data_IF_870051807418
#
_entry.id   IF_870051807418
#
_cell.length_a   1.000
_cell.length_b   1.000
_cell.length_c   1.000
_cell.angle_alpha   90.00
_cell.angle_beta   90.00
_cell.angle_gamma   90.00
#
_symmetry.space_group_name_H-M   'P 1'
#
loop_
_entity.id
_entity.type
_entity.pdbx_description
1 polymer ?
#
# COMPACT_ATOMS: atom_id res chain seq x y z
N UNK A 1 -2.81 0.25 17.80
CA UNK A 1 -2.39 0.44 16.69
C UNK A 1 -3.53 0.47 15.70
N UNK A 2 -3.49 -0.82 15.45
CA UNK A 2 -3.99 -2.13 14.09
C UNK A 2 -5.47 -1.13 14.19
N UNK A 3 -6.02 -1.70 15.67
CA UNK A 3 -7.45 -0.59 15.33
C UNK A 3 -7.93 0.66 14.95
N UNK A 4 -7.10 1.19 15.64
CA UNK A 4 -7.26 2.88 15.20
C UNK A 4 -6.80 3.13 14.01
N UNK A 5 -6.41 2.68 13.09
CA UNK A 5 -6.10 2.60 11.78
C UNK A 5 -7.29 1.94 10.80
N UNK A 6 -7.64 0.83 10.83
CA UNK A 6 -9.45 0.26 10.94
C UNK A 6 -9.95 0.77 10.98
N UNK A 7 -10.08 1.74 12.04
CA UNK A 7 -11.53 2.90 12.40
C UNK A 7 -11.61 4.09 11.59
N UNK A 8 -9.67 4.36 11.43
CA UNK A 8 -10.37 5.52 10.68
C UNK A 8 -10.19 5.23 9.00
N UNK A 9 -10.19 4.28 8.84
CA UNK A 9 -10.57 3.56 7.26
C UNK A 9 -11.78 3.61 6.95
N UNK A 10 -12.37 2.90 7.61
CA UNK A 10 -14.28 2.78 7.72
C UNK A 10 -14.46 4.04 8.51
N UNK A 11 -14.21 4.59 8.90
CA UNK A 11 -14.68 6.32 9.16
C UNK A 11 -14.70 7.25 7.58
N UNK A 12 -13.29 7.13 7.40
CA UNK A 12 -13.60 7.46 6.05
C UNK A 12 -14.32 7.19 4.97
N UNK A 13 -14.53 5.86 4.99
CA UNK A 13 -15.24 4.94 3.98
C UNK A 13 -16.88 5.21 3.98
N UNK A 14 -17.32 5.57 5.13
CA UNK A 14 -18.93 5.56 5.26
C UNK A 14 -18.92 7.50 5.05
N UNK A 15 -17.99 8.10 5.67
CA UNK A 15 -18.03 9.81 5.01
C UNK A 15 -18.08 9.69 3.48
N UNK A 16 -17.49 9.13 2.72
CA UNK A 16 -17.22 8.90 1.43
C UNK A 16 -18.43 8.55 0.95
N UNK A 17 -19.12 7.53 1.42
CA UNK A 17 -20.10 6.83 1.32
C UNK A 17 -21.48 8.04 1.60
N UNK A 18 -21.62 8.39 2.31
CA UNK A 18 -22.70 9.51 2.71
C UNK A 18 -22.57 10.19 1.45
N UNK A 19 -21.66 10.96 1.80
CA UNK A 19 -21.71 12.22 0.67
C UNK A 19 -22.10 11.97 -0.98
N UNK A 20 -21.24 10.50 -1.53
CA UNK A 20 -22.58 10.05 -2.67
C UNK A 20 -23.15 9.88 -2.81
N UNK A 21 -24.28 9.71 -1.45
CA UNK A 21 -25.74 9.42 -1.70
C UNK A 21 -26.00 10.64 -1.05
N UNK A 22 -25.86 11.44 -0.72
CA UNK A 22 -26.54 12.87 -0.91
C UNK A 22 -26.32 13.30 -2.19
N UNK A 23 -25.03 13.54 -2.89
CA UNK A 23 -24.75 13.77 -4.09
C UNK A 23 -26.17 13.22 -5.33
N UNK A 24 -26.00 11.77 -4.82
CA UNK A 24 -27.59 10.93 -6.24
C UNK A 24 -29.03 11.63 -5.60
N UNK A 25 -28.79 11.99 -4.46
CA UNK A 25 -29.92 12.01 -3.80
C UNK A 25 -30.79 13.53 -4.99
N UNK A 26 -29.74 14.53 -5.11
CA UNK A 26 -29.66 15.97 -5.93
C UNK A 26 -30.13 15.30 -7.76
N UNK A 27 -29.58 14.19 -7.68
CA UNK A 27 -29.58 13.83 -9.53
C UNK A 27 -30.13 12.84 -9.57
N UNK A 28 -31.35 12.44 -9.39
CA UNK A 28 -32.17 11.29 -10.35
C UNK A 28 -32.09 10.31 -11.26
N UNK A 29 -31.60 11.37 -12.14
CA UNK A 29 -31.48 10.89 -13.32
C UNK A 29 -30.54 9.85 -13.72
N UNK A 30 -29.28 9.70 -12.94
CA UNK A 30 -28.58 8.93 -12.49
C UNK A 30 -28.68 7.54 -11.86
N UNK A 31 -29.69 7.45 -11.35
CA UNK A 31 -30.10 6.27 -10.39
C UNK A 31 -29.66 5.41 -10.81
N UNK A 32 -29.39 4.66 -12.21
CA UNK A 32 -28.50 3.79 -12.74
C UNK A 32 -27.33 3.52 -12.15
N UNK A 33 -26.75 4.60 -12.63
CA UNK A 33 -25.18 4.54 -11.96
C UNK A 33 -25.09 4.14 -10.42
N UNK A 34 -25.59 5.00 -9.47
CA UNK A 34 -25.63 4.60 -8.24
C UNK A 34 -24.96 3.74 -8.37
N UNK A 35 -25.73 1.83 -7.82
CA UNK A 35 -24.98 0.98 -7.67
C UNK A 35 -23.77 0.48 -7.83
N UNK A 36 -23.35 0.97 -9.02
CA UNK A 36 -21.91 0.60 -9.57
C UNK A 36 -20.52 1.40 -9.28
N UNK A 37 -20.90 2.61 -8.88
CA UNK A 37 -20.40 3.87 -7.97
C UNK A 37 -20.00 3.24 -6.30
N UNK A 38 -21.04 3.37 -5.89
CA UNK A 38 -21.10 2.33 -4.49
C UNK A 38 -20.38 0.92 -4.60
N UNK A 39 -20.38 0.24 -5.22
CA UNK A 39 -19.33 -0.88 -5.50
C UNK A 39 -18.14 -0.02 -5.39
N UNK A 40 -17.93 0.46 -6.12
CA UNK A 40 -16.38 1.07 -6.55
C UNK A 40 -15.92 1.27 -5.21
N UNK A 41 -17.02 2.28 -4.81
CA UNK A 41 -16.48 2.95 -3.37
C UNK A 41 -16.11 1.74 -2.22
N UNK A 42 -16.54 0.85 -2.03
CA UNK A 42 -16.71 0.27 -1.43
C UNK A 42 -15.49 -0.99 -1.66
N UNK A 43 -14.91 -1.08 -2.96
CA UNK A 43 -13.79 -1.92 -3.37
C UNK A 43 -12.44 -0.86 -2.73
N UNK A 44 -12.35 0.37 -2.69
CA UNK A 44 -11.18 1.34 -2.53
C UNK A 44 -10.49 0.83 -1.05
N UNK A 45 -11.37 0.78 0.13
CA UNK A 45 -10.49 0.32 1.39
C UNK A 45 -9.95 -1.26 1.71
N UNK A 46 -10.71 -2.01 0.87
CA UNK A 46 -10.05 -3.46 0.61
C UNK A 46 -8.53 -3.75 0.42
N UNK A 47 -8.29 -3.20 -0.87
CA UNK A 47 -6.63 -3.57 0.02
C UNK A 47 -5.64 -3.39 0.87
N UNK A 48 -5.81 -1.60 1.17
CA UNK A 48 -5.48 -1.04 2.02
C UNK A 48 -5.81 -1.64 3.64
N UNK A 49 -7.06 -2.31 3.87
CA UNK A 49 -7.19 -3.15 4.92
C UNK A 49 -6.48 -4.40 4.83
N UNK A 50 -6.28 -5.04 3.87
CA UNK A 50 -5.72 -6.46 3.54
C UNK A 50 -4.58 -5.78 4.12
N UNK A 51 -3.55 -4.60 3.04
CA UNK A 51 -2.28 -4.50 3.20
C UNK A 51 -1.92 -3.87 5.03
N UNK A 52 -2.40 -3.59 5.89
CA UNK A 52 -3.06 -3.17 6.89
C UNK A 52 -2.81 -4.68 7.88
N UNK A 53 -3.67 -5.16 8.06
CA UNK A 53 -3.37 -6.59 8.40
C UNK A 53 -2.51 -7.69 8.34
N UNK A 54 -1.92 -7.69 6.89
CA UNK A 54 -0.49 -8.53 6.67
C UNK A 54 0.73 -7.54 7.06
N UNK A 55 0.84 -6.46 7.30
CA UNK A 55 1.78 -5.56 7.52
C UNK A 55 2.03 -5.99 9.31
N UNK A 56 0.96 -6.11 9.91
CA UNK A 56 0.91 -6.12 11.32
C UNK A 56 0.93 -7.61 11.55
N UNK A 57 0.71 -8.73 10.84
CA UNK A 57 0.86 -9.70 10.86
C UNK A 57 2.43 -10.15 10.81
N UNK A 58 2.28 -9.87 9.45
CA UNK A 58 4.61 -10.06 9.51
C UNK A 58 5.02 -9.27 10.32
N UNK A 59 4.69 -8.03 10.73
CA UNK A 59 5.55 -7.59 12.30
C UNK A 59 5.70 -8.31 13.72
N UNK A 60 4.15 -9.06 13.87
CA UNK A 60 4.15 -10.01 14.99
C UNK A 60 5.18 -11.14 14.57
N UNK A 61 5.58 -11.55 13.50
CA UNK A 61 6.17 -12.87 13.20
C UNK A 61 7.58 -12.49 13.39
N UNK A 62 8.03 -11.36 12.66
CA UNK A 62 9.48 -10.58 12.34
C UNK A 62 10.07 -10.19 14.13
N UNK A 63 9.61 -9.76 14.87
CA UNK A 63 9.84 -9.61 15.70
C UNK A 63 10.69 -10.61 16.39
N UNK A 64 10.25 -12.05 16.47
CA UNK A 64 11.01 -13.50 16.88
C UNK A 64 12.22 -13.56 15.82
N UNK A 65 11.86 -13.38 15.11
CA UNK A 65 13.61 -13.97 13.42
C UNK A 65 12.95 -13.13 12.30
N UNK A 66 14.61 -12.29 12.04
CA UNK A 66 14.20 -11.49 11.29
C UNK A 66 14.91 -12.02 10.01
N UNK A 67 14.03 -12.61 8.86
CA UNK A 67 14.96 -12.95 7.48
C UNK A 67 14.62 -12.48 6.48
N UNK A 68 15.68 -12.13 5.40
CA UNK A 68 15.92 -11.13 4.55
C UNK A 68 15.10 -11.93 2.94
N UNK A 69 14.61 -13.22 2.92
CA UNK A 69 13.45 -13.97 2.10
C UNK A 69 12.45 -13.64 2.61
N UNK A 70 11.43 -13.37 3.95
CA UNK A 70 10.92 -12.93 4.14
C UNK A 70 10.14 -11.80 3.84
N UNK A 71 11.00 -10.87 4.27
CA UNK A 71 11.41 -9.54 3.77
C UNK A 71 11.00 -9.01 2.28
N UNK A 72 11.43 -9.97 1.35
CA UNK A 72 11.78 -10.17 -0.27
C UNK A 72 9.71 -10.15 -0.39
N UNK A 73 9.57 -11.13 0.40
CA UNK A 73 8.13 -11.57 0.19
C UNK A 73 7.22 -11.09 0.28
N UNK A 74 7.19 -10.36 1.81
CA UNK A 74 6.50 -8.78 1.89
C UNK A 74 6.54 -7.75 0.83
N UNK A 75 7.73 -7.16 0.54
CA UNK A 75 7.38 -6.41 -0.80
C UNK A 75 7.23 -6.46 -1.45
N UNK A 76 7.26 -8.17 -1.83
CA UNK A 76 6.15 -8.44 -3.26
C UNK A 76 4.59 -8.47 -2.84
N UNK A 77 4.13 -8.71 -2.00
CA UNK A 77 2.54 -8.41 -1.99
C UNK A 77 2.42 -7.31 -1.81
N UNK A 78 3.24 -6.32 -0.41
CA UNK A 78 3.30 -4.64 -0.50
C UNK A 78 2.59 -4.17 -2.24
N UNK A 79 4.00 -4.55 -3.17
CA UNK A 79 3.97 -3.56 -4.37
C UNK A 79 2.60 -4.46 -4.98
N UNK A 80 2.44 -5.42 -4.90
CA UNK A 80 1.00 -5.79 -5.74
C UNK A 80 -0.37 -4.94 -5.34
N UNK A 81 -0.55 -5.07 -3.70
CA UNK A 81 -1.30 -4.43 -3.10
C UNK A 81 -1.25 -3.08 -3.46
N UNK A 82 -0.32 -2.03 -3.52
CA UNK A 82 -0.17 -0.81 -3.67
C UNK A 82 -0.20 -0.92 -5.34
N UNK A 83 -0.22 -1.65 -6.16
CA UNK A 83 -0.73 -1.77 -8.17
C UNK A 83 -2.19 -1.31 -7.91
N UNK A 84 -2.83 -2.91 -7.41
CA UNK A 84 -4.48 -2.71 -7.09
C UNK A 84 -5.27 -1.73 -6.67
N UNK A 85 -4.41 -1.14 -5.59
CA UNK A 85 -4.80 -0.05 -5.18
C UNK A 85 -4.87 1.68 -6.15
N UNK A 86 -4.34 1.57 -6.80
CA UNK A 86 -3.87 2.81 -8.11
C UNK A 86 -4.72 2.62 -8.83
N UNK A 87 -4.99 1.06 -9.13
CA UNK A 87 -6.23 0.97 -10.54
C UNK A 87 -7.51 1.32 -9.94
N UNK A 88 -7.67 0.85 -8.62
CA UNK A 88 -9.39 1.03 -8.05
C UNK A 88 -9.28 2.38 -7.77
N UNK A 89 -8.11 3.26 -7.59
CA UNK A 89 -8.19 4.64 -7.30
C UNK A 89 -8.31 5.25 -8.43
N UNK A 90 -7.70 4.55 -10.03
CA UNK A 90 -8.14 5.56 -10.77
C UNK A 90 -9.27 4.98 -11.68
N UNK A 91 -10.01 3.94 -11.49
CA UNK A 91 -11.25 3.33 -12.39
C UNK A 91 -12.40 4.68 -11.41
N UNK A 92 -12.72 4.18 -10.12
CA UNK A 92 -13.90 5.61 -9.64
C UNK A 92 -13.80 6.96 -10.38
N UNK A 93 -12.90 7.64 -9.88
CA UNK A 93 -13.06 9.13 -10.59
C UNK A 93 -13.23 9.02 -11.96
N UNK A 94 -12.71 8.46 -13.09
CA UNK A 94 -12.76 7.98 -14.09
C UNK A 94 -14.41 8.05 -14.66
N UNK A 95 -15.05 6.44 -13.54
CA UNK A 95 -16.27 6.99 -13.86
C UNK A 95 -16.81 7.11 -13.91
N UNK A 96 -16.90 8.30 -12.37
CA UNK A 96 -17.83 9.37 -12.36
C UNK A 96 -17.70 10.81 -13.20
N UNK A 97 -16.66 11.03 -13.72
CA UNK A 97 -15.95 12.04 -14.21
C UNK A 97 -16.91 11.98 -15.69
N UNK A 98 -16.60 10.58 -16.22
CA UNK A 98 -17.17 10.16 -17.83
C UNK A 98 -18.83 10.47 -17.53
N UNK A 99 -19.68 9.97 -16.55
CA UNK A 99 -20.74 9.98 -16.49
C UNK A 99 -21.19 10.93 -16.02
N UNK A 100 -20.94 11.98 -15.05
CA UNK A 100 -21.56 12.91 -14.26
C UNK A 100 -21.16 14.50 -15.22
N UNK A 101 -20.32 14.26 -16.49
CA UNK A 101 -19.65 15.83 -16.81
C UNK A 101 -19.48 17.07 -16.16
N UNK A 102 -19.41 16.61 -15.14
CA UNK A 102 -19.06 17.63 -13.90
C UNK A 102 -17.42 17.71 -13.29
N UNK A 103 -16.61 18.52 -14.09
CA UNK A 103 -15.37 19.28 -13.72
C UNK A 103 -15.07 19.75 -12.57
N UNK A 104 -15.19 18.99 -11.40
CA UNK A 104 -15.21 20.16 -9.62
C UNK A 104 -13.75 19.74 -10.13
N UNK A 105 -12.22 20.94 -9.85
CA UNK A 105 -11.45 20.26 -9.08
C UNK A 105 -11.02 20.06 -8.08
N UNK A 106 -11.49 20.14 -7.56
CA UNK A 106 -11.24 19.54 -5.82
C UNK A 106 -11.38 17.88 -6.55
N UNK A 107 -12.13 17.26 -7.41
CA UNK A 107 -12.27 15.24 -7.68
C UNK A 107 -10.77 15.50 -8.39
N UNK A 108 -10.63 16.34 -9.01
CA UNK A 108 -9.54 15.92 -10.14
C UNK A 108 -7.74 16.00 -9.15
N UNK A 109 -7.97 16.40 -7.46
CA UNK A 109 -6.94 16.71 -7.10
C UNK A 109 -7.08 15.56 -5.92
N UNK A 110 -8.07 15.07 -5.75
CA UNK A 110 -8.46 13.69 -5.14
C UNK A 110 -8.52 13.04 -6.04
N UNK A 111 -8.51 12.59 -7.25
CA UNK A 111 -8.41 11.41 -7.85
C UNK A 111 -6.76 11.41 -8.33
N UNK A 112 -5.81 12.46 -8.73
CA UNK A 112 -4.72 12.55 -8.91
C UNK A 112 -4.41 11.94 -8.06
N UNK A 113 -4.57 12.34 -6.43
CA UNK A 113 -3.48 12.05 -5.51
C UNK A 113 -4.13 10.45 -4.87
N UNK A 114 -5.40 9.91 -5.12
CA UNK A 114 -5.59 8.52 -4.98
C UNK A 114 -5.08 7.43 -5.74
N UNK A 115 -4.36 8.02 -7.16
CA UNK A 115 -3.50 7.26 -8.02
C UNK A 115 -2.22 7.47 -7.73
N UNK A 116 -1.91 8.40 -8.02
CA UNK A 116 -0.11 8.88 -7.57
C UNK A 116 0.41 8.49 -6.43
N UNK A 117 -0.28 8.53 -5.05
CA UNK A 117 0.31 7.92 -3.89
C UNK A 117 0.73 6.88 -3.83
N UNK A 118 -0.56 5.41 -4.27
CA UNK A 118 -0.05 4.31 -4.48
C UNK A 118 0.88 3.87 -5.20
N UNK A 119 1.22 4.60 -6.68
CA UNK A 119 1.79 4.38 -7.46
C UNK A 119 3.37 4.96 -7.25
N UNK A 120 3.70 6.02 -6.48
CA UNK A 120 4.57 6.55 -5.98
C UNK A 120 5.10 5.49 -4.98
N UNK A 121 4.66 5.08 -3.88
CA UNK A 121 4.73 3.92 -3.11
C UNK A 121 5.32 2.43 -3.89
N UNK A 122 4.58 2.06 -5.02
CA UNK A 122 4.91 0.78 -5.54
C UNK A 122 6.48 1.02 -6.02
N UNK A 123 6.58 2.44 -6.55
CA UNK A 123 7.85 2.59 -6.91
C UNK A 123 8.61 2.59 -6.27
N UNK A 124 8.58 2.77 -4.50
CA UNK A 124 9.27 2.89 -3.65
C UNK A 124 9.88 1.50 -3.22
N UNK A 125 8.87 0.86 -3.05
CA UNK A 125 9.02 -1.21 -2.98
C UNK A 125 10.04 -1.20 -4.29
N UNK A 126 9.45 -1.30 -4.66
CA UNK A 126 10.44 -1.63 -6.69
C UNK A 126 11.93 -1.26 -6.41
N UNK A 127 12.26 -0.20 -5.86
CA UNK A 127 14.00 0.38 -6.27
C UNK A 127 14.01 -0.10 -4.58
N UNK A 128 13.64 -0.56 -3.24
CA UNK A 128 13.80 -1.52 -2.03
C UNK A 128 14.14 -2.66 -2.72
N UNK A 129 13.33 -3.34 -3.17
CA UNK A 129 13.67 -4.42 -3.84
C UNK A 129 15.13 -4.56 -4.36
N UNK A 130 14.86 -3.75 -5.59
CA UNK A 130 16.36 -4.16 -6.14
C UNK A 130 17.91 -3.76 -5.02
N UNK A 131 17.61 -2.80 -4.29
CA UNK A 131 18.84 -2.70 -3.27
C UNK A 131 18.94 -3.85 -2.53
N UNK A 132 17.64 -4.63 -1.84
CA UNK A 132 18.16 -6.00 -0.77
C UNK A 132 19.01 -6.69 -0.98
N UNK A 133 19.42 -7.28 -2.25
CA UNK A 133 20.84 -8.11 -2.57
C UNK A 133 22.12 -7.59 -2.68
N UNK A 134 22.13 -6.49 -3.11
CA UNK A 134 23.23 -5.81 -3.43
C UNK A 134 23.16 -5.87 -1.38
N UNK A 135 22.80 -5.53 -0.72
CA UNK A 135 22.92 -5.30 1.06
C UNK A 135 22.90 -6.66 1.51
N UNK A 136 22.49 -7.43 1.22
CA UNK A 136 22.55 -8.58 1.53
C UNK A 136 24.12 -9.44 1.10
N UNK A 137 24.76 -8.86 -0.03
CA UNK A 137 26.04 -8.97 -0.27
C UNK A 137 27.14 -8.36 0.41
N UNK A 138 27.05 -7.04 1.12
CA UNK A 138 27.71 -6.25 1.72
C UNK A 138 27.73 -6.84 3.49
N UNK A 139 26.34 -7.44 3.55
CA UNK A 139 26.74 -7.94 4.98
C UNK A 139 27.19 -9.69 4.95
N UNK A 140 27.41 -9.84 3.71
CA UNK A 140 27.94 -11.28 4.15
C UNK A 140 29.38 -11.07 4.17
N UNK A 141 29.95 -10.08 3.54
CA UNK A 141 31.23 -9.78 2.91
C UNK A 141 31.71 -9.41 4.01
N UNK A 142 31.21 -8.53 4.86
CA UNK A 142 31.60 -7.96 6.24
C UNK A 142 31.73 -8.98 7.39
N UNK A 143 30.65 -10.30 7.35
CA UNK A 143 30.69 -11.06 8.45
C UNK A 143 31.92 -12.13 8.28
N UNK A 144 32.29 -12.38 6.98
CA UNK A 144 33.59 -13.00 6.64
C UNK A 144 35.05 -11.85 7.01
N UNK A 145 34.76 -11.27 6.82
CA UNK A 145 35.95 -10.03 7.46
C UNK A 145 36.00 -10.46 8.67
N UNK A 146 35.17 -10.16 9.98
CA UNK A 146 35.12 -10.30 11.17
C UNK A 146 35.67 -11.50 11.91
N UNK A 147 35.39 -12.62 10.57
CA UNK A 147 35.62 -14.25 11.26
C UNK A 147 37.10 -14.17 10.50
N UNK A 148 37.46 -13.58 10.27
CA UNK A 148 38.82 -13.60 9.33
C UNK A 148 40.06 -12.68 10.47
N UNK A 149 39.82 -11.87 10.92
CA UNK A 149 40.41 -10.74 11.86
C UNK A 149 40.12 -11.71 13.19
N UNK A 150 39.42 -12.26 13.90
CA UNK A 150 39.33 -12.75 14.96
C UNK A 150 40.28 -14.32 14.92
N UNK A 151 40.28 -15.19 13.92
CA UNK A 151 41.39 -15.98 13.48
C UNK A 151 42.57 -15.84 13.74
N UNK A 152 42.90 -14.63 13.35
CA UNK A 152 44.21 -13.79 13.31
C UNK A 152 44.61 -13.48 14.65
N UNK A 153 43.76 -12.79 15.20
CA UNK A 153 44.43 -12.46 16.29
C UNK A 153 44.52 -13.51 17.59
N UNK A 154 43.90 -14.37 17.35
CA UNK A 154 43.92 -15.98 18.19
C UNK A 154 45.08 -16.82 18.06
N UNK A 155 45.45 -16.41 16.85
CA UNK A 155 46.85 -17.41 16.32
C UNK A 155 48.20 -15.93 16.66
N UNK A 156 47.91 -14.80 17.07
CA UNK A 156 49.14 -13.98 17.28
C UNK A 156 49.36 -14.15 18.77
N UNK A 157 48.41 -14.84 19.70
CA UNK A 157 48.15 -14.76 21.06
C UNK A 157 48.52 -16.18 22.03
N UNK A 158 49.06 -17.28 20.59
CA UNK A 158 49.53 -18.55 21.17
C UNK A 158 50.61 -19.17 20.54
#
# INVERSE_FOLDING_TARGET
>A
MLYFTLLSIAGVTLAAFSVIQDEFSQFPEYEWIHAPILCLCALIPIPICVWVIYTSWCFSVWYKRFNISRLNTYLRVSFWLAIAQAVVGFALPFTVSHFLHGGNPAMVIAWVAMTAVPLFIACLIAQTRRLLPIADTYRRKVKTYSHTDSLRTTKECS
#
